data_IF_576969116090
#
_entry.id   IF_576969116090
#
_cell.length_a   1.000
_cell.length_b   1.000
_cell.length_c   1.000
_cell.angle_alpha   90.00
_cell.angle_beta   90.00
_cell.angle_gamma   90.00
#
_symmetry.space_group_name_H-M   'P 1'
#
loop_
_entity.id
_entity.type
_entity.pdbx_description
1 polymer ?
#
# COMPACT_ATOMS: atom_id res chain seq x y z
N UNK A 1 -7.02 -8.88 36.75
CA UNK A 1 -6.78 -7.52 35.10
C UNK A 1 -7.17 -6.76 36.30
N UNK A 2 -6.08 -5.75 36.17
CA UNK A 2 -6.46 -4.61 36.53
C UNK A 2 -7.59 -3.59 35.41
N UNK A 3 -8.63 -2.84 35.40
CA UNK A 3 -9.64 -2.34 34.90
C UNK A 3 -8.92 -1.85 33.74
N UNK A 4 -7.96 -0.90 34.21
CA UNK A 4 -7.08 0.18 33.52
C UNK A 4 -6.58 -0.64 32.28
N UNK A 5 -5.86 -1.87 32.79
CA UNK A 5 -4.90 -2.61 31.68
C UNK A 5 -5.86 -3.30 30.79
N UNK A 6 -6.57 -3.43 30.91
CA UNK A 6 -7.77 -3.76 30.17
C UNK A 6 -8.34 -3.11 29.12
N UNK A 7 -8.73 -2.16 29.74
CA UNK A 7 -9.12 -1.09 28.73
C UNK A 7 -8.46 -0.33 27.74
N UNK A 8 -7.09 -0.08 28.25
CA UNK A 8 -5.98 0.12 27.13
C UNK A 8 -5.29 -1.07 26.25
N UNK A 9 -5.69 -2.36 26.66
CA UNK A 9 -5.79 -3.48 25.73
C UNK A 9 -6.96 -3.37 25.17
N UNK A 10 -7.96 -3.34 25.19
CA UNK A 10 -8.87 -3.19 24.28
C UNK A 10 -9.00 -2.10 23.51
N UNK A 11 -8.56 -0.66 23.80
CA UNK A 11 -8.20 0.45 22.63
C UNK A 11 -6.73 0.02 21.59
N UNK A 12 -5.98 -0.37 21.97
CA UNK A 12 -4.75 -0.71 20.85
C UNK A 12 -5.45 -2.05 19.72
N UNK A 13 -6.49 -2.77 20.60
CA UNK A 13 -6.93 -3.74 19.35
C UNK A 13 -7.80 -3.02 18.56
N UNK A 14 -9.18 -1.86 19.44
CA UNK A 14 -9.23 -1.31 18.32
C UNK A 14 -8.38 -0.45 17.10
N UNK A 15 -7.39 0.31 17.56
CA UNK A 15 -6.69 0.95 16.85
C UNK A 15 -5.58 0.13 15.96
N UNK A 16 -5.05 -1.57 16.05
CA UNK A 16 -4.84 -2.37 15.08
C UNK A 16 -5.86 -2.67 14.22
N UNK A 17 -6.98 -2.75 14.57
CA UNK A 17 -7.86 -3.51 13.51
C UNK A 17 -8.63 -1.82 12.48
N UNK A 18 -8.78 -0.25 12.64
CA UNK A 18 -8.39 0.24 12.19
C UNK A 18 -6.96 1.23 11.31
N UNK A 19 -6.03 0.72 11.46
CA UNK A 19 -4.87 0.39 10.74
C UNK A 19 -4.46 -0.59 9.83
N UNK A 20 -5.45 -1.85 10.02
CA UNK A 20 -4.99 -3.19 8.64
C UNK A 20 -6.19 -2.63 8.15
N UNK A 21 -7.21 -2.11 8.27
CA UNK A 21 -8.23 -1.80 7.32
C UNK A 21 -7.66 -0.51 6.81
N UNK A 22 -7.18 0.04 6.70
CA UNK A 22 -6.34 1.44 6.26
C UNK A 22 -5.41 0.61 5.37
N UNK A 23 -4.41 -0.38 5.84
CA UNK A 23 -3.37 -1.10 4.93
C UNK A 23 -3.99 -2.06 3.79
N UNK A 24 -5.28 -2.47 4.16
CA UNK A 24 -5.60 -3.28 2.84
C UNK A 24 -6.55 -2.11 2.15
N UNK A 25 -6.45 -1.45 2.17
CA UNK A 25 -7.46 -0.31 1.34
C UNK A 25 -6.36 0.14 0.84
N UNK A 26 -5.11 0.40 1.20
CA UNK A 26 -4.13 0.92 0.72
C UNK A 26 -3.29 -0.02 -0.69
N UNK A 27 -3.25 -1.51 0.04
CA UNK A 27 -3.23 -2.57 -1.01
C UNK A 27 -3.84 -2.50 -2.39
N UNK A 28 -4.84 -2.32 -1.87
CA UNK A 28 -5.77 -2.41 -3.35
C UNK A 28 -5.78 -1.36 -4.20
N UNK A 29 -5.84 -0.22 -3.61
CA UNK A 29 -4.99 1.04 -3.93
C UNK A 29 -4.09 0.91 -5.20
N UNK A 30 -3.06 0.58 -4.58
CA UNK A 30 -1.61 -0.08 -5.04
C UNK A 30 -1.86 -0.81 -5.91
N UNK A 31 -2.70 -1.75 -6.02
CA UNK A 31 -2.70 -2.84 -7.06
C UNK A 31 -3.52 -2.78 -8.40
N UNK A 32 -4.36 -2.00 -8.43
CA UNK A 32 -5.17 -1.05 -8.98
C UNK A 32 -4.44 -0.34 -10.05
N UNK A 33 -3.43 0.67 -9.36
CA UNK A 33 -2.44 1.45 -10.40
C UNK A 33 -1.57 0.36 -10.47
N UNK A 34 -0.99 -0.84 -10.17
CA UNK A 34 -0.15 -1.44 -10.90
C UNK A 34 -0.34 -2.18 -12.29
N UNK A 35 -1.88 -2.77 -12.29
CA UNK A 35 -2.73 -3.23 -13.37
C UNK A 35 -3.09 -2.03 -14.12
N UNK A 36 -3.50 -1.20 -13.99
CA UNK A 36 -2.85 0.62 -14.80
C UNK A 36 -1.86 0.79 -15.73
N UNK A 37 -1.10 0.91 -14.68
CA UNK A 37 0.45 0.82 -15.68
C UNK A 37 0.61 -0.20 -16.67
N UNK A 38 0.59 -1.61 -16.61
CA UNK A 38 0.62 -2.85 -17.42
C UNK A 38 -0.10 -2.51 -18.23
N UNK A 39 -1.34 -1.92 -18.22
CA UNK A 39 -2.32 -1.48 -19.19
C UNK A 39 -2.02 -0.61 -20.19
N UNK A 40 -1.47 0.18 -19.32
CA UNK A 40 -0.43 1.29 -20.76
C UNK A 40 0.72 1.27 -21.30
N UNK A 41 1.39 0.55 -20.34
CA UNK A 41 2.55 -0.19 -21.12
C UNK A 41 2.22 -1.11 -22.46
N UNK A 42 1.22 -2.28 -22.45
CA UNK A 42 0.53 -2.54 -23.37
C UNK A 42 0.13 -1.98 -24.29
N UNK A 43 -0.74 -0.79 -24.03
CA UNK A 43 -0.94 0.47 -25.18
C UNK A 43 0.17 0.79 -25.89
N UNK A 44 0.85 1.40 -25.21
CA UNK A 44 2.48 1.94 -25.57
C UNK A 44 2.90 0.98 -27.21
N UNK A 45 3.15 0.01 -26.37
CA UNK A 45 3.76 -1.27 -27.11
C UNK A 45 2.79 -1.71 -28.32
N UNK A 46 1.35 -1.38 -28.34
CA UNK A 46 0.87 -1.77 -29.52
C UNK A 46 0.52 -0.17 -30.13
N UNK A 47 0.62 0.73 -30.23
CA UNK A 47 0.93 2.22 -30.37
C UNK A 47 2.12 2.14 -31.26
N UNK A 48 3.84 1.56 -30.50
CA UNK A 48 4.50 1.82 -31.10
C UNK A 48 4.97 0.36 -32.36
N UNK A 49 4.14 -0.66 -32.02
CA UNK A 49 4.50 -1.54 -33.18
C UNK A 49 3.31 -1.38 -34.30
N UNK A 50 2.22 -0.56 -34.14
CA UNK A 50 1.36 -0.10 -35.20
C UNK A 50 2.17 1.14 -36.12
N UNK A 51 2.98 2.22 -35.26
CA UNK A 51 4.04 3.08 -36.16
C UNK A 51 4.60 2.43 -37.04
N UNK A 52 5.57 1.39 -36.39
CA UNK A 52 6.34 0.79 -36.84
C UNK A 52 5.70 0.19 -38.21
N UNK A 53 4.77 -0.46 -37.95
CA UNK A 53 3.59 -1.01 -39.20
C UNK A 53 3.50 -0.04 -40.11
N UNK A 54 2.82 1.11 -40.04
CA UNK A 54 2.30 2.18 -40.82
C UNK A 54 3.65 3.32 -40.92
N UNK A 55 4.68 3.22 -41.20
CA UNK A 55 5.41 4.15 -41.40
C UNK A 55 5.85 4.80 -42.55
N UNK A 56 4.70 4.54 -43.17
CA UNK A 56 4.26 5.14 -44.82
C UNK A 56 3.74 6.84 -44.82
N UNK A 57 3.00 7.04 -43.52
CA UNK A 57 1.81 8.25 -43.87
C UNK A 57 2.39 9.59 -42.80
N UNK A 58 2.84 10.53 -42.98
CA UNK A 58 2.85 12.00 -42.45
C UNK A 58 2.32 12.64 -41.59
N UNK A 59 0.82 12.07 -42.15
CA UNK A 59 -0.07 12.84 -41.57
C UNK A 59 -0.51 12.34 -40.42
N UNK A 60 -0.50 11.23 -40.05
CA UNK A 60 -0.19 10.15 -38.89
C UNK A 60 0.28 10.51 -37.63
N UNK A 61 1.28 10.82 -37.75
CA UNK A 61 2.52 11.37 -37.28
C UNK A 61 2.27 11.77 -36.01
N UNK A 62 1.79 12.78 -35.92
CA UNK A 62 1.46 14.11 -35.15
C UNK A 62 0.77 13.52 -34.11
N UNK A 63 -0.65 13.21 -34.57
CA UNK A 63 -1.67 12.61 -33.31
C UNK A 63 -0.87 11.63 -32.79
N UNK A 64 -0.14 10.78 -32.79
CA UNK A 64 0.02 9.48 -32.77
C UNK A 64 1.41 10.02 -30.84
N UNK A 65 2.16 10.95 -31.62
CA UNK A 65 3.27 11.52 -30.59
C UNK A 65 2.87 12.84 -29.56
N UNK A 66 1.01 13.37 -29.50
CA UNK A 66 0.49 13.89 -29.34
C UNK A 66 -0.17 12.93 -27.93
N UNK A 67 -0.57 11.78 -28.00
CA UNK A 67 -1.00 10.65 -27.81
C UNK A 67 -0.17 9.81 -26.80
N UNK A 68 1.15 10.01 -27.37
CA UNK A 68 2.56 9.01 -26.53
C UNK A 68 2.78 10.21 -25.52
N UNK A 69 3.14 11.65 -25.73
CA UNK A 69 3.23 12.25 -24.93
C UNK A 69 2.43 12.63 -23.57
N UNK A 70 1.27 12.35 -23.78
CA UNK A 70 -0.11 12.07 -23.23
C UNK A 70 -0.07 10.95 -21.85
N UNK A 71 0.52 9.70 -22.42
CA UNK A 71 0.88 8.68 -22.02
C UNK A 71 1.67 8.94 -21.08
N UNK A 72 2.84 9.02 -21.56
CA UNK A 72 4.26 9.64 -20.44
C UNK A 72 4.09 10.33 -19.97
N UNK A 73 3.37 11.43 -19.71
CA UNK A 73 2.74 12.26 -18.79
C UNK A 73 1.92 11.42 -18.22
N UNK A 74 1.05 10.95 -18.26
CA UNK A 74 0.10 9.84 -16.92
C UNK A 74 1.26 8.86 -16.42
N UNK A 75 1.89 8.24 -17.28
CA UNK A 75 3.17 6.99 -16.51
C UNK A 75 3.61 7.58 -15.54
N UNK A 76 4.51 9.23 -15.49
CA UNK A 76 5.26 9.84 -14.93
C UNK A 76 4.20 10.80 -13.71
N UNK A 77 3.23 10.84 -13.91
CA UNK A 77 2.13 10.98 -13.08
C UNK A 77 1.98 9.89 -11.92
N UNK A 78 1.95 9.02 -12.44
CA UNK A 78 1.36 7.34 -11.56
C UNK A 78 2.27 7.41 -10.70
N UNK A 79 3.48 6.99 -11.60
CA UNK A 79 4.78 6.32 -10.80
C UNK A 79 5.13 7.63 -9.58
N UNK A 80 4.85 8.93 -9.62
CA UNK A 80 4.91 9.95 -8.45
C UNK A 80 3.89 9.45 -6.83
N UNK A 81 2.62 9.26 -7.70
CA UNK A 81 1.88 8.43 -6.85
C UNK A 81 2.06 7.31 -6.09
N UNK A 82 2.60 6.17 -6.91
CA UNK A 82 3.05 5.22 -6.41
C UNK A 82 4.18 5.24 -5.58
N UNK A 83 5.36 6.38 -5.58
CA UNK A 83 6.06 6.45 -4.69
C UNK A 83 5.67 7.09 -3.21
N UNK A 84 4.64 7.97 -3.82
CA UNK A 84 3.71 8.35 -2.30
C UNK A 84 3.09 7.42 -1.56
N UNK A 85 2.25 6.67 -2.75
CA UNK A 85 1.94 5.56 -1.72
C UNK A 85 2.43 4.67 -0.83
N UNK A 86 3.73 4.49 -1.59
CA UNK A 86 4.91 2.84 -1.08
C UNK A 86 5.64 3.57 0.15
N UNK A 87 5.63 4.89 0.02
CA UNK A 87 6.06 5.74 0.77
C UNK A 87 4.94 5.64 2.80
N UNK A 88 4.05 5.68 1.95
CA UNK A 88 2.70 5.91 3.29
C UNK A 88 2.80 4.30 3.81
N UNK A 89 2.82 3.28 2.77
CA UNK A 89 2.85 1.96 3.61
C UNK A 89 4.05 1.64 4.15
N UNK A 90 4.98 2.25 3.73
CA UNK A 90 6.30 1.82 4.89
C UNK A 90 5.95 2.80 6.21
N UNK A 91 5.54 3.60 6.67
CA UNK A 91 5.31 4.55 7.35
C UNK A 91 4.21 3.61 8.16
N UNK A 92 2.79 3.18 7.93
CA UNK A 92 2.19 2.80 8.41
C UNK A 92 2.28 1.36 9.01
N UNK A 93 3.39 0.78 8.29
CA UNK A 93 4.07 -0.48 8.67
C UNK A 93 4.96 -0.06 9.94
N UNK A 94 5.70 0.96 9.84
CA UNK A 94 6.20 1.21 11.11
C UNK A 94 5.49 1.67 12.08
N UNK A 95 4.76 2.16 12.08
CA UNK A 95 3.67 2.60 13.25
C UNK A 95 3.07 1.30 14.07
N UNK A 96 2.49 -0.10 12.75
CA UNK A 96 2.20 -0.96 13.28
C UNK A 96 2.74 -1.64 13.97
N UNK A 97 3.88 -1.67 13.57
CA UNK A 97 5.07 -2.73 14.81
C UNK A 97 5.30 -1.82 15.76
N UNK A 98 5.60 -0.71 16.02
CA UNK A 98 5.68 -0.12 17.25
C UNK A 98 4.35 -0.40 18.40
N UNK A 99 3.14 -0.53 17.84
CA UNK A 99 1.67 -0.69 18.59
C UNK A 99 1.93 -2.49 18.96
N UNK A 100 2.30 -2.93 18.43
CA UNK A 100 2.76 -4.64 18.42
C UNK A 100 3.71 -4.77 19.54
N UNK A 101 4.58 -3.87 19.44
CA UNK A 101 5.84 -3.94 20.85
C UNK A 101 4.89 -2.95 21.85
N UNK A 102 4.18 -2.19 22.01
CA UNK A 102 3.60 -1.28 23.15
C UNK A 102 2.88 -2.61 23.77
N UNK A 103 1.62 -3.73 23.08
CA UNK A 103 1.14 -4.44 23.11
C UNK A 103 1.56 -5.75 23.92
N UNK A 104 3.17 -5.71 23.21
CA UNK A 104 3.91 -7.18 24.50
C UNK A 104 4.35 -6.72 25.55
N UNK A 105 4.40 -5.05 25.59
CA UNK A 105 5.25 -4.71 26.47
C UNK A 105 3.92 -4.76 27.71
N UNK A 106 2.60 -4.52 27.55
CA UNK A 106 1.47 -4.24 27.97
C UNK A 106 1.41 -6.03 28.59
N UNK A 107 1.27 -6.92 27.61
CA UNK A 107 1.56 -8.59 27.90
C UNK A 107 2.48 -8.81 29.61
N UNK A 108 3.69 -8.60 28.99
CA UNK A 108 4.76 -8.81 29.63
C UNK A 108 4.29 -7.84 31.19
N UNK A 109 3.85 -6.69 31.43
CA UNK A 109 3.75 -6.23 33.05
C UNK A 109 2.77 -6.97 33.18
N UNK A 110 1.47 -7.27 32.48
CA UNK A 110 0.72 -7.94 33.30
C UNK A 110 1.71 -9.69 33.37
N UNK A 111 2.02 -10.25 32.70
CA UNK A 111 2.36 -11.77 33.13
C UNK A 111 3.53 -11.58 34.70
N UNK A 112 4.41 -10.60 34.46
CA UNK A 112 4.95 -10.29 35.39
C UNK A 112 4.22 -10.12 36.88
N UNK A 113 2.91 -9.61 36.39
CA UNK A 113 2.85 -9.19 38.13
C UNK A 113 1.70 -10.18 38.39
N UNK A 114 1.10 -11.18 37.70
CA UNK A 114 0.19 -11.72 37.98
C UNK A 114 0.59 -13.18 36.94
N UNK A 115 1.66 -13.46 37.64
CA UNK A 115 2.54 -14.77 37.29
C UNK A 115 1.00 -16.01 37.05
N UNK A 116 0.76 -16.56 36.18
CA UNK A 116 0.25 -17.93 36.06
C UNK A 116 0.67 -18.91 36.81
N UNK A 117 0.42 -19.19 37.98
CA UNK A 117 0.72 -20.24 38.91
C UNK A 117 0.34 -21.39 38.20
N UNK A 118 0.96 -22.10 37.28
CA UNK A 118 0.92 -23.40 36.82
C UNK A 118 0.06 -24.25 38.05
N UNK A 119 -1.10 -24.60 37.63
CA UNK A 119 -1.34 -25.59 38.54
C UNK A 119 -0.61 -26.84 37.46
N UNK A 120 0.40 -27.13 39.04
CA UNK A 120 0.31 -28.55 38.74
C UNK A 120 -0.45 -29.14 40.17
N UNK A 121 -1.48 -30.12 39.40
CA UNK A 121 -1.72 -31.51 39.92
C UNK A 121 -2.53 -32.24 39.08
#
# INVERSE_FOLDING_TARGET
MNKKLQDLSKLLTIELFKKRTRLETVKKALSTIEHRLQQIQEHIAKISLTRHKQFLCRSYTHEYDQHLEHLQREQTSLYKQHQTLKTSLKDAYGDIQKQLDQRKIIEKIHDSKYPIKSANN
#
